data_IF_544713949951
#
_entry.id   IF_544713949951
#
_cell.length_a   1.000
_cell.length_b   1.000
_cell.length_c   1.000
_cell.angle_alpha   90.00
_cell.angle_beta   90.00
_cell.angle_gamma   90.00
#
_symmetry.space_group_name_H-M   'P 1'
#
loop_
_entity.id
_entity.type
_entity.pdbx_description
1 polymer ?
#
# COMPACT_ATOMS: atom_id res chain seq x y z
N UNK A 1 -33.65 15.47 -28.64
CA UNK A 1 -33.02 15.65 -28.24
C UNK A 1 -32.45 15.75 -26.73
N UNK A 2 -31.52 14.53 -26.34
CA UNK A 2 -31.99 14.65 -24.58
C UNK A 2 -32.91 13.52 -24.20
N UNK A 3 -32.78 12.38 -23.76
CA UNK A 3 -31.41 11.99 -22.71
C UNK A 3 -31.34 10.48 -23.13
N UNK A 4 -29.97 10.52 -23.00
CA UNK A 4 -29.10 9.18 -22.78
C UNK A 4 -29.62 8.61 -21.49
N UNK A 5 -30.76 8.28 -21.28
CA UNK A 5 -30.53 7.23 -20.00
C UNK A 5 -29.66 6.73 -19.54
N UNK A 6 -28.77 6.97 -18.64
CA UNK A 6 -27.44 6.40 -18.09
C UNK A 6 -28.08 4.52 -17.32
N UNK A 7 -28.46 3.32 -18.59
CA UNK A 7 -28.18 2.19 -17.70
C UNK A 7 -27.56 2.07 -16.65
N UNK A 8 -28.02 1.83 -15.79
CA UNK A 8 -27.03 1.75 -14.81
C UNK A 8 -26.80 0.04 -14.76
N UNK A 9 -25.79 -0.23 -15.36
CA UNK A 9 -25.18 -1.54 -15.96
C UNK A 9 -25.41 -2.60 -14.69
N UNK A 10 -26.30 -3.61 -15.55
CA UNK A 10 -27.23 -4.92 -14.20
C UNK A 10 -25.72 -5.54 -13.38
N UNK A 11 -25.71 -6.15 -12.27
CA UNK A 11 -24.62 -6.74 -12.02
C UNK A 11 -24.19 -7.79 -12.82
N UNK A 12 -25.16 -8.72 -14.00
CA UNK A 12 -24.82 -9.53 -14.85
C UNK A 12 -23.90 -9.01 -16.00
N UNK A 13 -24.04 -7.65 -16.17
CA UNK A 13 -22.82 -7.15 -17.30
C UNK A 13 -21.77 -6.53 -16.74
N UNK A 14 -21.99 -6.45 -15.53
CA UNK A 14 -20.49 -5.60 -14.71
C UNK A 14 -19.64 -7.35 -14.57
N UNK A 15 -20.07 -8.15 -14.26
CA UNK A 15 -19.72 -9.94 -14.17
C UNK A 15 -19.29 -10.03 -15.34
N UNK A 16 -19.90 -9.73 -16.66
CA UNK A 16 -19.43 -9.89 -17.99
C UNK A 16 -18.45 -9.17 -18.57
N UNK A 17 -18.40 -8.15 -18.23
CA UNK A 17 -17.51 -6.52 -18.66
C UNK A 17 -16.12 -7.13 -17.97
N UNK A 18 -15.82 -7.53 -17.15
CA UNK A 18 -14.67 -8.02 -16.04
C UNK A 18 -14.12 -9.13 -16.65
N UNK A 19 -15.44 -10.11 -16.76
CA UNK A 19 -14.89 -11.49 -17.30
C UNK A 19 -14.09 -11.17 -18.92
N UNK A 20 -14.47 -10.42 -19.61
CA UNK A 20 -14.61 -10.25 -20.80
C UNK A 20 -12.61 -9.57 -20.61
N UNK A 21 -12.60 -8.59 -20.37
CA UNK A 21 -11.72 -7.46 -19.98
C UNK A 21 -10.51 -8.12 -19.33
N UNK A 22 -10.46 -9.18 -18.32
CA UNK A 22 -9.41 -10.19 -17.94
C UNK A 22 -8.81 -11.61 -19.24
N UNK A 23 -10.10 -11.68 -20.10
CA UNK A 23 -9.88 -13.36 -21.00
C UNK A 23 -9.44 -12.51 -22.20
N UNK A 24 -9.16 -11.06 -22.68
CA UNK A 24 -8.84 -10.37 -23.71
C UNK A 24 -7.57 -9.48 -23.32
N UNK A 25 -7.01 -9.13 -21.93
CA UNK A 25 -5.77 -8.91 -21.84
C UNK A 25 -4.53 -9.91 -21.22
N UNK A 26 -5.53 -11.28 -21.26
CA UNK A 26 -3.78 -12.25 -21.57
C UNK A 26 -3.05 -12.96 -22.85
N UNK A 27 -3.12 -11.72 -22.99
CA UNK A 27 -1.84 -12.04 -24.17
C UNK A 27 -0.63 -10.82 -24.04
N UNK A 28 0.48 -11.94 -24.09
CA UNK A 28 1.89 -10.89 -24.31
C UNK A 28 1.76 -10.04 -25.43
N UNK A 29 2.04 -8.86 -24.89
CA UNK A 29 2.37 -7.80 -26.14
C UNK A 29 3.89 -7.68 -25.91
N UNK A 30 4.40 -8.66 -26.86
CA UNK A 30 6.06 -8.69 -26.90
C UNK A 30 6.00 -7.24 -27.73
N UNK A 31 6.72 -5.77 -26.69
CA UNK A 31 7.20 -4.97 -27.02
C UNK A 31 8.63 -4.49 -26.73
N UNK A 32 9.00 -5.08 -27.54
CA UNK A 32 10.89 -4.86 -28.35
C UNK A 32 10.97 -3.44 -28.09
N UNK A 33 12.60 -3.42 -27.35
CA UNK A 33 13.45 -2.37 -27.09
C UNK A 33 15.17 -2.59 -26.77
N UNK A 34 15.26 -2.97 -27.62
CA UNK A 34 17.22 -3.21 -27.52
C UNK A 34 17.68 -1.85 -28.15
N UNK A 35 18.29 -1.82 -27.25
CA UNK A 35 19.48 -0.42 -27.90
C UNK A 35 20.40 -1.89 -27.83
N UNK A 36 21.35 -1.72 -28.91
CA UNK A 36 22.71 -2.33 -29.31
C UNK A 36 23.58 -1.52 -28.85
N UNK A 37 24.55 -2.27 -27.74
CA UNK A 37 25.58 -2.35 -27.57
C UNK A 37 26.61 -2.88 -27.72
N UNK A 38 27.49 -3.06 -28.93
CA UNK A 38 28.90 -3.71 -29.18
C UNK A 38 29.50 -3.72 -28.46
N UNK A 39 30.10 -4.98 -27.49
CA UNK A 39 31.31 -4.50 -27.33
C UNK A 39 32.38 -5.60 -27.66
N UNK A 40 33.33 -5.71 -28.58
CA UNK A 40 34.25 -6.41 -28.77
C UNK A 40 34.93 -7.11 -27.57
N UNK A 41 35.02 -8.09 -27.82
CA UNK A 41 35.72 -9.13 -26.76
C UNK A 41 37.50 -8.65 -26.44
N UNK A 42 37.58 -8.26 -25.25
CA UNK A 42 39.27 -8.74 -24.94
C UNK A 42 39.21 -9.39 -23.39
N UNK A 43 39.47 -10.43 -22.87
CA UNK A 43 39.95 -10.69 -21.18
C UNK A 43 41.18 -10.51 -20.69
N UNK A 44 41.09 -9.37 -20.05
CA UNK A 44 42.79 -8.50 -19.63
C UNK A 44 42.47 -8.65 -18.09
N UNK A 45 43.15 -9.27 -17.10
CA UNK A 45 43.54 -9.49 -15.91
C UNK A 45 42.94 -8.78 -14.88
N UNK A 46 42.33 -9.66 -13.66
CA UNK A 46 41.73 -8.80 -12.19
C UNK A 46 42.64 -8.25 -12.24
N UNK A 47 42.88 -7.10 -12.11
CA UNK A 47 43.14 -5.63 -10.89
C UNK A 47 41.99 -5.27 -9.89
N UNK A 48 42.54 -5.37 -8.25
CA UNK A 48 41.54 -4.69 -7.45
C UNK A 48 41.36 -3.24 -8.18
N UNK A 49 39.97 -2.69 -8.16
CA UNK A 49 39.66 -1.55 -8.23
C UNK A 49 39.42 -1.00 -7.19
N UNK A 50 39.52 0.48 -6.70
CA UNK A 50 39.70 1.19 -5.35
C UNK A 50 38.14 0.94 -5.19
N UNK A 51 37.81 1.20 -3.30
CA UNK A 51 36.36 1.08 -3.21
C UNK A 51 35.86 2.29 -3.31
N UNK A 52 34.36 1.82 -3.77
CA UNK A 52 34.03 3.18 -3.92
C UNK A 52 34.20 4.40 -2.52
N UNK A 53 34.07 5.41 -2.68
CA UNK A 53 34.74 6.99 -1.47
C UNK A 53 32.63 7.00 -1.49
N UNK A 54 32.37 6.71 -0.94
CA UNK A 54 30.93 7.25 -0.62
C UNK A 54 31.10 8.65 -0.24
N UNK A 55 31.10 9.24 -1.38
CA UNK A 55 30.62 10.97 -1.46
C UNK A 55 28.94 11.02 -0.70
N UNK A 56 28.92 11.39 0.33
CA UNK A 56 28.08 11.75 0.93
C UNK A 56 27.57 12.93 0.59
N UNK A 57 26.63 13.16 -0.39
CA UNK A 57 25.84 13.83 -0.87
C UNK A 57 24.38 13.91 -0.10
N UNK A 58 24.40 15.15 0.27
CA UNK A 58 23.01 15.25 1.46
C UNK A 58 21.65 15.37 0.37
N UNK A 59 21.26 13.97 0.17
CA UNK A 59 20.04 14.17 -0.45
C UNK A 59 18.53 13.43 0.68
N UNK A 60 19.14 14.67 2.02
CA UNK A 60 18.57 14.90 2.84
C UNK A 60 17.23 15.91 3.19
N UNK A 61 17.46 16.91 2.05
CA UNK A 61 16.32 17.68 2.12
C UNK A 61 14.83 17.97 2.25
N UNK A 62 14.34 16.39 2.25
CA UNK A 62 13.22 15.50 1.51
C UNK A 62 13.15 14.91 3.12
N UNK A 63 13.89 14.83 3.88
CA UNK A 63 13.65 14.10 5.28
C UNK A 63 13.25 15.76 6.36
N UNK A 64 11.87 15.52 6.42
CA UNK A 64 11.51 16.68 7.85
C UNK A 64 11.98 15.97 9.07
N UNK A 65 12.40 16.30 9.75
CA UNK A 65 12.92 16.22 11.13
C UNK A 65 11.40 16.78 12.12
N UNK A 66 10.48 16.36 11.92
CA UNK A 66 8.80 16.75 13.07
C UNK A 66 9.37 16.76 14.13
N UNK A 67 10.37 17.14 14.96
CA UNK A 67 10.09 17.40 16.76
C UNK A 67 9.25 18.80 16.70
N UNK A 68 9.34 19.66 16.04
CA UNK A 68 8.46 20.85 16.17
C UNK A 68 7.24 20.70 16.02
N UNK A 69 5.97 21.03 17.28
CA UNK A 69 4.52 21.08 16.67
C UNK A 69 3.81 22.04 16.19
N UNK A 70 3.41 21.53 14.72
CA UNK A 70 2.85 22.55 14.26
C UNK A 70 1.27 23.50 14.85
N UNK A 71 1.81 24.60 14.38
CA UNK A 71 0.27 25.32 15.09
C UNK A 71 -0.48 25.79 13.82
N UNK A 72 -1.33 24.97 13.53
CA UNK A 72 -1.85 25.39 12.30
C UNK A 72 -2.81 27.23 11.88
N UNK A 73 -2.22 28.15 10.94
CA UNK A 73 -3.04 28.86 10.92
C UNK A 73 -4.63 29.29 10.91
N UNK A 74 -5.00 30.31 11.20
CA UNK A 74 -6.23 30.62 11.34
C UNK A 74 -7.27 29.93 9.94
N UNK A 75 -6.44 30.09 8.86
CA UNK A 75 -6.87 30.48 7.72
C UNK A 75 -5.93 29.55 6.86
N UNK A 76 -5.95 28.54 6.16
CA UNK A 76 -5.12 27.57 5.32
C UNK A 76 -5.81 27.94 3.80
N UNK A 77 -5.30 28.41 3.12
CA UNK A 77 -5.75 28.31 1.54
C UNK A 77 -4.58 27.16 0.62
N UNK A 78 -5.79 26.68 -0.53
CA UNK A 78 -5.14 25.24 -0.89
C UNK A 78 -5.84 25.61 -1.52
N UNK A 79 -4.65 26.05 -3.05
CA UNK A 79 -4.87 26.68 -4.02
C UNK A 79 -5.67 27.89 -4.09
N UNK A 80 -7.23 28.03 -5.39
CA UNK A 80 -8.11 28.77 -4.94
C UNK A 80 -8.82 28.83 -4.19
N UNK A 81 -8.86 27.87 -3.07
CA UNK A 81 -9.75 27.79 -1.68
C UNK A 81 -9.36 27.98 -0.28
N UNK A 82 -10.23 28.63 0.08
CA UNK A 82 -9.65 29.52 0.88
C UNK A 82 -10.84 28.75 2.49
N UNK A 83 -9.78 27.98 3.23
CA UNK A 83 -10.71 27.81 4.06
C UNK A 83 -10.39 28.14 5.57
N UNK A 84 -11.78 29.04 5.95
CA UNK A 84 -11.82 29.19 7.02
C UNK A 84 -12.29 28.31 8.15
N UNK A 85 -11.87 28.36 9.38
CA UNK A 85 -12.01 28.07 10.27
C UNK A 85 -13.34 29.11 11.01
N UNK A 86 -14.69 28.54 10.55
CA UNK A 86 -15.54 29.51 10.79
C UNK A 86 -15.57 29.72 12.79
N UNK A 87 -15.83 31.18 13.47
CA UNK A 87 -15.65 31.26 14.65
C UNK A 87 -16.62 30.49 15.17
N UNK A 88 -16.20 29.91 16.59
CA UNK A 88 -17.16 28.55 17.26
C UNK A 88 -18.39 29.66 17.40
N UNK A 89 -19.83 29.52 16.54
CA UNK A 89 -20.96 30.11 17.15
C UNK A 89 -21.44 30.92 18.23
N UNK A 90 -21.59 32.05 18.34
CA UNK A 90 -21.59 33.20 19.22
C UNK A 90 -23.18 32.35 19.91
N UNK A 91 -22.84 32.50 21.37
CA UNK A 91 -24.39 31.72 21.60
C UNK A 91 -25.22 32.69 21.18
N UNK A 92 -25.96 32.36 19.93
CA UNK A 92 -27.38 33.17 19.88
C UNK A 92 -27.99 32.73 20.64
N UNK A 93 -28.51 33.83 21.27
CA UNK A 93 -29.77 33.24 22.17
C UNK A 93 -31.06 33.13 21.37
N UNK A 94 -30.96 31.75 20.64
CA UNK A 94 -32.33 30.65 20.31
C UNK A 94 -33.06 31.53 21.08
N UNK A 95 -34.01 32.16 19.95
CA UNK A 95 -35.45 32.71 20.03
C UNK A 95 -36.13 31.02 20.37
N UNK A 96 -37.10 30.74 21.39
CA UNK A 96 -37.68 29.51 21.72
C UNK A 96 -38.06 29.08 20.34
N UNK A 97 -37.56 28.05 19.74
CA UNK A 97 -38.40 27.26 18.42
C UNK A 97 -39.67 26.26 19.22
N UNK A 98 -40.60 26.56 18.50
CA UNK A 98 -41.60 25.80 18.79
C UNK A 98 -41.00 24.25 18.58
N UNK A 99 -41.78 23.28 20.03
CA UNK A 99 -41.51 21.87 20.49
C UNK A 99 -41.49 21.23 19.23
N UNK A 100 -40.17 20.73 18.92
CA UNK A 100 -40.61 19.66 17.55
C UNK A 100 -41.31 19.08 18.41
N UNK A 101 -42.12 17.96 17.53
CA UNK A 101 -43.23 16.56 17.89
C UNK A 101 -42.18 15.71 18.46
N UNK A 102 -42.27 14.73 19.23
CA UNK A 102 -41.37 13.76 19.77
C UNK A 102 -41.42 12.51 18.28
N UNK A 103 -40.28 12.97 17.57
CA UNK A 103 -39.77 12.05 16.19
C UNK A 103 -39.63 10.78 16.95
N UNK A 104 -39.96 9.53 17.20
CA UNK A 104 -39.62 8.41 17.19
C UNK A 104 -37.98 8.46 17.02
N UNK A 105 -37.46 7.86 18.16
CA UNK A 105 -35.81 7.81 18.41
C UNK A 105 -35.22 6.97 16.71
N UNK A 106 -34.45 7.25 15.74
CA UNK A 106 -34.08 6.72 14.95
C UNK A 106 -33.20 5.31 15.73
N UNK A 107 -32.81 4.31 15.64
CA UNK A 107 -31.68 3.61 16.36
C UNK A 107 -30.76 4.02 16.14
N UNK A 108 -29.81 5.20 16.72
CA UNK A 108 -28.16 5.44 16.37
C UNK A 108 -27.83 4.54 16.31
N UNK A 109 -27.03 4.16 15.13
CA UNK A 109 -26.25 2.78 14.77
C UNK A 109 -25.10 3.27 15.92
N UNK A 110 -25.24 3.47 16.80
CA UNK A 110 -24.09 3.67 18.32
C UNK A 110 -23.28 2.03 18.12
N UNK A 111 -23.64 0.98 17.90
CA UNK A 111 -22.99 0.00 17.98
C UNK A 111 -21.43 0.04 17.11
N UNK A 112 -20.67 0.16 17.23
CA UNK A 112 -19.60 0.59 16.77
C UNK A 112 -19.10 -0.81 16.17
N UNK A 113 -18.35 -1.35 14.38
CA UNK A 113 -18.61 -2.42 13.77
C UNK A 113 -17.80 -3.38 14.92
N UNK A 114 -17.11 -2.86 15.96
CA UNK A 114 -16.01 -4.02 16.41
C UNK A 114 -16.99 -3.83 18.17
N UNK A 115 -16.88 -5.12 18.18
CA UNK A 115 -17.28 -5.22 19.91
C UNK A 115 -15.90 -4.31 20.90
N UNK A 116 -16.02 -3.87 22.01
CA UNK A 116 -15.90 -3.26 23.11
C UNK A 116 -14.82 -4.69 23.91
N UNK A 117 -14.97 -5.99 23.66
CA UNK A 117 -14.01 -6.80 23.98
C UNK A 117 -13.05 -7.18 22.94
N UNK A 118 -13.34 -7.12 22.07
CA UNK A 118 -12.35 -7.23 20.44
C UNK A 118 -11.36 -5.99 20.56
N UNK A 119 -12.09 -4.86 21.22
CA UNK A 119 -11.38 -3.57 20.99
C UNK A 119 -10.26 -3.25 21.83
N UNK A 120 -10.53 -4.15 23.16
CA UNK A 120 -9.90 -4.17 24.08
C UNK A 120 -8.89 -5.12 24.02
N UNK A 121 -9.24 -6.91 23.61
CA UNK A 121 -7.90 -7.76 22.89
C UNK A 121 -7.26 -6.99 21.70
N UNK A 122 -7.26 -6.33 20.94
CA UNK A 122 -6.89 -5.42 20.71
C UNK A 122 -5.53 -4.08 21.12
N UNK A 123 -6.15 -3.95 21.76
CA UNK A 123 -5.41 -2.70 22.74
C UNK A 123 -4.21 -3.24 23.03
N UNK A 124 -4.57 -4.39 24.07
CA UNK A 124 -4.05 -5.06 24.90
C UNK A 124 -2.41 -6.34 24.01
N UNK A 125 -2.87 -6.71 23.02
CA UNK A 125 -2.24 -6.97 22.09
C UNK A 125 -0.94 -6.45 21.73
N UNK A 126 -1.41 -5.00 20.69
CA UNK A 126 -0.30 -4.13 20.71
C UNK A 126 0.31 -3.72 21.82
N UNK A 127 -0.51 -3.39 22.99
CA UNK A 127 0.50 -3.14 24.47
C UNK A 127 1.39 -3.90 25.00
N UNK A 128 1.16 -5.05 25.11
CA UNK A 128 2.13 -6.31 25.32
C UNK A 128 3.04 -5.58 24.01
N UNK A 129 3.29 -6.30 23.23
CA UNK A 129 4.11 -5.71 21.93
C UNK A 129 5.40 -4.63 21.82
N UNK A 130 4.44 -3.43 22.13
CA UNK A 130 5.17 -2.53 22.27
C UNK A 130 6.26 -2.38 23.91
N UNK A 131 5.14 -3.02 25.03
CA UNK A 131 6.23 -2.97 25.90
C UNK A 131 7.38 -4.24 26.03
N UNK A 132 7.04 -5.01 25.24
CA UNK A 132 8.26 -6.27 24.53
C UNK A 132 9.37 -5.17 23.94
N UNK A 133 9.01 -4.34 23.02
CA UNK A 133 10.44 -3.49 22.68
C UNK A 133 10.79 -2.37 23.14
N UNK A 134 9.83 -2.47 24.08
CA UNK A 134 10.73 -1.04 24.69
C UNK A 134 11.42 -1.54 26.36
N UNK A 135 11.51 -2.78 26.32
CA UNK A 135 12.33 -3.68 27.12
C UNK A 135 13.83 -4.12 26.13
N UNK A 136 14.94 -3.54 26.67
CA UNK A 136 16.25 -3.44 25.84
C UNK A 136 16.62 -4.59 26.49
N UNK A 137 16.30 -5.46 25.20
CA UNK A 137 17.24 -6.95 24.92
C UNK A 137 18.30 -6.86 24.34
N UNK A 138 19.70 -6.54 24.76
CA UNK A 138 20.90 -6.39 24.36
C UNK A 138 21.22 -6.83 23.54
N UNK A 139 20.75 -8.16 23.36
CA UNK A 139 21.17 -9.79 22.04
C UNK A 139 19.75 -10.02 21.27
N UNK A 140 18.61 -9.47 21.40
CA UNK A 140 17.41 -9.34 20.67
C UNK A 140 16.94 -8.09 19.74
N UNK A 141 17.27 -7.74 18.25
CA UNK A 141 17.07 -6.84 18.06
C UNK A 141 15.66 -6.63 17.24
N UNK A 142 14.53 -5.94 17.19
CA UNK A 142 13.63 -5.41 16.50
C UNK A 142 13.82 -6.59 15.38
N UNK A 143 14.59 -6.65 15.02
CA UNK A 143 15.05 -7.14 13.45
C UNK A 143 14.53 -9.00 13.52
N UNK A 144 15.57 -9.38 14.64
CA UNK A 144 14.84 -10.79 15.20
C UNK A 144 13.43 -11.37 15.80
N UNK A 145 13.03 -10.12 15.81
CA UNK A 145 11.42 -10.78 16.65
C UNK A 145 11.17 -10.11 15.66
N UNK A 146 10.70 -9.18 14.44
CA UNK A 146 9.80 -9.19 13.17
C UNK A 146 10.40 -10.58 11.74
N UNK A 147 11.87 -10.62 12.24
CA UNK A 147 12.37 -12.56 11.22
C UNK A 147 11.54 -13.01 11.98
N UNK A 148 11.24 -13.69 13.13
CA UNK A 148 10.34 -14.63 13.94
C UNK A 148 9.18 -14.39 13.46
N UNK A 149 8.76 -13.47 13.49
CA UNK A 149 7.18 -13.68 13.03
C UNK A 149 6.80 -13.42 11.81
N UNK A 150 7.48 -12.96 11.14
CA UNK A 150 7.23 -12.95 9.53
C UNK A 150 7.86 -14.53 8.75
N UNK A 151 8.72 -15.03 9.13
CA UNK A 151 9.21 -16.41 8.82
C UNK A 151 7.86 -17.20 8.79
N UNK A 152 6.99 -17.50 9.23
CA UNK A 152 5.71 -18.46 9.08
C UNK A 152 4.88 -18.13 7.94
N UNK A 153 4.63 -16.86 8.27
CA UNK A 153 3.98 -16.04 6.71
C UNK A 153 4.81 -16.84 5.21
N UNK A 154 6.08 -16.42 5.57
CA UNK A 154 6.86 -16.22 4.06
C UNK A 154 6.72 -18.06 4.07
N UNK A 155 7.08 -18.55 4.77
CA UNK A 155 7.23 -20.44 4.31
C UNK A 155 5.67 -20.48 4.04
N UNK A 156 4.74 -20.55 4.23
CA UNK A 156 2.83 -20.57 4.05
C UNK A 156 3.20 -20.29 2.16
N UNK A 157 3.54 -18.65 2.12
CA UNK A 157 3.19 -18.19 0.91
C UNK A 157 4.15 -18.95 -0.13
N UNK A 158 5.60 -19.65 0.29
CA UNK A 158 6.74 -20.06 -0.59
C UNK A 158 5.87 -21.63 -0.69
N UNK A 159 5.21 -22.47 0.28
CA UNK A 159 4.60 -23.70 -0.05
C UNK A 159 3.70 -23.30 -0.72
N UNK A 160 2.91 -22.52 -1.57
CA UNK A 160 2.23 -22.38 -1.95
C UNK A 160 2.53 -22.08 -3.48
N UNK A 161 3.28 -21.13 -3.45
CA UNK A 161 3.21 -20.27 -4.66
C UNK A 161 4.76 -20.77 -5.45
N UNK A 162 5.47 -21.37 -4.76
CA UNK A 162 7.27 -21.88 -4.88
C UNK A 162 6.85 -22.93 -6.40
N UNK A 163 5.72 -24.15 -5.87
CA UNK A 163 5.64 -24.85 -7.32
C UNK A 163 5.05 -24.73 -8.36
N UNK A 164 4.29 -23.26 -8.62
CA UNK A 164 4.10 -22.99 -9.67
C UNK A 164 5.04 -21.76 -10.35
N UNK A 165 5.81 -21.06 -9.55
CA UNK A 165 6.64 -20.49 -10.39
C UNK A 165 7.95 -21.54 -10.90
N UNK A 166 8.24 -22.29 -10.27
CA UNK A 166 9.06 -23.29 -10.28
C UNK A 166 8.92 -24.42 -12.14
N UNK A 167 7.25 -24.66 -12.24
CA UNK A 167 6.66 -25.22 -13.46
C UNK A 167 7.11 -24.12 -14.83
N UNK A 168 6.83 -22.49 -14.02
CA UNK A 168 6.89 -22.06 -15.26
C UNK A 168 8.60 -21.61 -15.94
N UNK A 169 9.41 -21.22 -14.92
CA UNK A 169 10.94 -21.17 -14.79
C UNK A 169 11.40 -22.48 -15.84
N UNK A 170 11.27 -23.93 -15.65
CA UNK A 170 11.74 -25.01 -15.86
C UNK A 170 10.66 -25.26 -17.58
N UNK A 171 9.77 -24.60 -17.92
CA UNK A 171 9.02 -25.07 -19.28
C UNK A 171 9.61 -24.38 -19.88
N UNK A 172 10.04 -22.49 -19.70
CA UNK A 172 10.71 -21.90 -20.52
C UNK A 172 12.13 -22.38 -20.84
N UNK A 173 12.65 -22.72 -19.54
CA UNK A 173 14.29 -23.34 -19.91
C UNK A 173 14.52 -24.84 -20.46
N UNK A 174 13.18 -25.73 -20.36
CA UNK A 174 13.48 -26.78 -21.33
C UNK A 174 12.67 -26.30 -22.93
N UNK A 175 12.27 -25.13 -22.82
CA UNK A 175 11.73 -24.33 -24.55
C UNK A 175 13.00 -24.00 -25.17
N UNK A 176 13.97 -23.32 -24.30
CA UNK A 176 15.04 -22.45 -25.01
C UNK A 176 16.27 -23.67 -24.93
N UNK A 177 16.31 -24.67 -24.31
CA UNK A 177 17.49 -26.14 -24.49
C UNK A 177 16.68 -26.24 -25.71
N UNK A 178 15.19 -26.78 -25.64
CA UNK A 178 14.49 -27.57 -27.21
C UNK A 178 15.21 -26.98 -28.70
N UNK A 179 15.07 -25.67 -28.27
CA UNK A 179 15.54 -24.60 -29.37
C UNK A 179 16.62 -24.34 -29.46
N UNK A 180 17.58 -24.34 -28.80
CA UNK A 180 19.26 -24.62 -28.90
C UNK A 180 19.98 -26.07 -29.39
N UNK A 181 18.97 -27.12 -28.84
CA UNK A 181 19.69 -28.48 -29.56
C UNK A 181 19.56 -28.81 -30.81
N UNK A 182 18.08 -27.40 -31.99
CA UNK A 182 17.64 -28.29 -32.53
C UNK A 182 18.45 -27.42 -34.03
N UNK A 183 19.10 -26.17 -33.79
CA UNK A 183 20.35 -25.08 -34.31
C UNK A 183 21.48 -26.43 -34.40
#
# INVERSE_FOLDING_TARGET
>A
MAEQSAHEPTMEEILASIRRIISEDDAPEDAKAEPEVEVEEEPEAVAPEPEPEIEDEPEDDDVLELTETYEAPAAVSIGDIDAFDAPPPAPVAAAPAPKPAPRPAAPSAAGGLVSERTESIAASSFGALTSNLLVPHSDRTLEDVVKELLRPQLQAWLDENLPGIVEEQVRLEVERIARQSRR
#
